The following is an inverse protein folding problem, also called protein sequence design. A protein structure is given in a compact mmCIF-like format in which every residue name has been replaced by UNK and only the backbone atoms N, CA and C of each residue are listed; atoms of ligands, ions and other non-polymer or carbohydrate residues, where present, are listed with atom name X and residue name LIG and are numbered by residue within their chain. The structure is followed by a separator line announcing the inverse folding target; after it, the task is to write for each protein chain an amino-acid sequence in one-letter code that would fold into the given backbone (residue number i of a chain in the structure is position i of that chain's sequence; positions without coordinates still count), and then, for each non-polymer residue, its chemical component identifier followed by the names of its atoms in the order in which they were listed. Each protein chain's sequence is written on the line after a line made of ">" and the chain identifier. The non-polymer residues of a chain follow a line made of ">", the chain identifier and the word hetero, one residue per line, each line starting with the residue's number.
data_IF_637719245826
#
_entry.id   IF_637719245826
#
_cell.length_a   1.000
_cell.length_b   1.000
_cell.length_c   1.000
_cell.angle_alpha   90.00
_cell.angle_beta   90.00
_cell.angle_gamma   90.00
#
_symmetry.space_group_name_H-M   'P 1'
#
loop_
_entity.id
_entity.type
_entity.pdbx_description
1 polymer ?
#
# COMPACT_ATOMS: atom_id res chain seq x y z
N UNK A 1 13.50 6.81 10.76
CA UNK A 1 12.20 7.09 10.55
C UNK A 1 11.23 6.01 11.01
N UNK A 2 9.96 5.40 11.22
CA UNK A 2 9.73 4.70 11.86
C UNK A 2 8.73 4.26 10.77
N UNK A 3 8.19 3.12 10.10
CA UNK A 3 7.39 2.19 9.54
C UNK A 3 6.68 0.94 10.39
N UNK A 4 5.19 0.92 10.22
CA UNK A 4 4.40 0.37 10.51
C UNK A 4 3.67 -1.06 9.77
N UNK A 5 4.30 -2.47 10.01
CA UNK A 5 3.40 -3.24 8.98
C UNK A 5 2.05 -3.20 9.37
N UNK A 6 1.31 -3.42 8.35
CA UNK A 6 -0.02 -3.48 7.88
C UNK A 6 -0.82 -4.88 8.55
N UNK A 7 -1.41 -5.40 9.40
CA UNK A 7 -1.36 -6.38 9.91
C UNK A 7 -2.26 -7.16 9.09
N UNK A 8 -2.90 -7.04 8.10
CA UNK A 8 -3.61 -7.71 7.08
C UNK A 8 -3.18 -7.93 6.22
N UNK A 9 -3.97 -8.79 5.16
CA UNK A 9 -3.23 -9.27 3.67
C UNK A 9 -4.61 -8.09 2.95
N UNK A 10 -4.02 -7.21 1.58
CA UNK A 10 -4.59 -6.99 0.77
C UNK A 10 -4.51 -7.22 -0.54
N UNK A 11 -6.04 -6.72 -1.42
CA UNK A 11 -6.01 -6.30 -2.66
C UNK A 11 -6.34 -5.47 -3.10
N UNK A 12 -5.42 -5.65 -4.51
CA UNK A 12 -5.93 -4.37 -5.56
C UNK A 12 -6.90 -4.69 -6.75
N UNK A 13 -7.77 -3.90 -6.82
CA UNK A 13 -8.56 -4.56 -7.09
C UNK A 13 -9.18 -2.88 -8.40
N UNK A 14 -10.47 -3.32 -9.39
CA UNK A 14 -11.06 -2.53 -10.57
C UNK A 14 -12.20 -3.11 -10.21
N UNK A 15 -13.22 -2.21 -10.26
CA UNK A 15 -14.57 -2.14 -9.61
C UNK A 15 -15.66 -1.22 -10.79
N UNK A 16 -16.65 -1.76 -11.13
CA UNK A 16 -17.34 -0.76 -12.41
C UNK A 16 -17.85 0.48 -11.48
N UNK A 17 -18.49 -0.37 -10.14
CA UNK A 17 -19.42 0.69 -9.74
C UNK A 17 -19.08 0.95 -7.73
N UNK A 18 -19.17 1.93 -7.41
CA UNK A 18 -18.75 2.36 -6.09
C UNK A 18 -19.88 1.71 -5.19
N UNK A 19 -21.16 1.72 -5.60
CA UNK A 19 -22.02 0.83 -4.53
C UNK A 19 -21.49 -0.83 -4.08
N UNK A 20 -20.70 -1.44 -4.54
CA UNK A 20 -20.29 -2.65 -4.44
C UNK A 20 -19.44 -3.17 -3.47
N UNK A 21 -18.90 -1.47 -3.03
CA UNK A 21 -17.61 -1.32 -1.88
C UNK A 21 -18.48 -0.89 -0.76
N UNK A 22 -18.05 -1.86 0.83
CA UNK A 22 -18.39 -1.41 1.76
C UNK A 22 -17.53 0.03 2.56
N UNK A 23 -18.11 1.13 2.57
CA UNK A 23 -17.69 2.02 2.85
C UNK A 23 -16.72 2.17 4.33
N UNK A 24 -17.32 1.09 4.91
CA UNK A 24 -16.71 1.30 6.68
C UNK A 24 -15.36 0.44 6.33
N UNK A 25 -15.05 -0.21 5.66
CA UNK A 25 -14.41 -1.06 5.52
C UNK A 25 -12.60 -0.43 5.98
N UNK A 26 -11.76 -0.64 6.77
CA UNK A 26 -10.64 0.33 6.91
C UNK A 26 -9.24 -1.22 6.91
N UNK A 27 -8.16 -0.71 6.47
CA UNK A 27 -8.01 0.65 5.59
C UNK A 27 -9.18 0.38 4.18
N UNK A 28 -9.07 1.43 3.73
CA UNK A 28 -9.89 1.41 2.54
C UNK A 28 -9.25 2.54 1.25
N UNK A 29 -8.75 2.20 0.41
CA UNK A 29 -8.19 3.56 -0.47
C UNK A 29 -9.14 3.46 -1.93
N UNK A 30 -9.26 4.43 -2.02
CA UNK A 30 -10.17 4.72 -3.59
C UNK A 30 -9.57 5.43 -4.81
N UNK A 31 -9.40 5.04 -5.71
CA UNK A 31 -8.81 6.05 -6.85
C UNK A 31 -9.74 6.19 -8.16
N UNK A 32 -10.47 7.43 -7.92
CA UNK A 32 -11.96 7.71 -9.00
C UNK A 32 -10.59 8.18 -9.94
N UNK A 33 -10.89 7.57 -11.48
CA UNK A 33 -10.52 8.34 -12.75
C UNK A 33 -11.42 8.31 -13.80
N UNK A 34 -10.89 8.82 -14.63
CA UNK A 34 -12.07 9.24 -16.03
C UNK A 34 -12.27 7.42 -16.33
N UNK A 35 -10.96 7.00 -16.29
CA UNK A 35 -10.83 5.64 -16.86
C UNK A 35 -11.14 4.55 -15.99
N UNK A 36 -11.04 4.63 -14.59
CA UNK A 36 -10.73 3.31 -13.72
C UNK A 36 -11.41 4.10 -12.35
N UNK A 37 -12.18 2.60 -11.40
CA UNK A 37 -12.48 2.77 -10.53
C UNK A 37 -11.81 1.58 -9.75
N UNK A 38 -10.60 2.09 -8.62
CA UNK A 38 -9.39 1.25 -8.48
C UNK A 38 -9.89 1.36 -6.61
N UNK A 39 -9.52 0.26 -5.90
CA UNK A 39 -9.98 0.07 -4.56
C UNK A 39 -8.87 -0.99 -3.75
N UNK A 40 -8.41 -0.24 -2.96
CA UNK A 40 -7.15 -0.94 -2.23
C UNK A 40 -7.74 -1.23 -0.88
N UNK A 41 -8.01 -2.79 -0.31
CA UNK A 41 -9.03 -3.29 1.18
C UNK A 41 -8.11 -4.89 1.28
N UNK A 42 -8.16 -4.68 2.33
CA UNK A 42 -7.99 -5.86 2.79
C UNK A 42 -8.80 -7.32 2.05
N UNK A 43 -8.34 -7.89 2.20
CA UNK A 43 -8.88 -9.09 1.04
C UNK A 43 -10.20 -9.67 1.42
N UNK A 44 -10.21 -10.02 2.81
CA UNK A 44 -11.62 -10.53 3.35
C UNK A 44 -12.55 -9.75 2.82
N UNK A 45 -12.47 -8.55 2.10
CA UNK A 45 -13.70 -7.14 2.13
C UNK A 45 -13.74 -7.20 0.36
N UNK A 46 -13.13 -8.04 -0.18
CA UNK A 46 -13.08 -7.94 -1.78
C UNK A 46 -14.51 -8.26 -1.96
N UNK A 47 -15.37 -7.40 -2.82
CA UNK A 47 -17.22 -7.71 -3.17
C UNK A 47 -16.49 -8.99 -4.34
N UNK A 48 -17.87 -9.69 -4.19
CA UNK A 48 -18.07 -10.96 -5.40
C UNK A 48 -17.63 -10.84 -6.68
N UNK A 49 -17.90 -9.46 -6.79
CA UNK A 49 -18.39 -8.68 -8.30
C UNK A 49 -16.77 -7.64 -8.91
N UNK A 50 -15.90 -8.39 -9.43
CA UNK A 50 -14.80 -7.17 -9.63
C UNK A 50 -14.18 -7.22 -11.39
N UNK A 51 -13.93 -6.01 -11.71
CA UNK A 51 -13.42 -6.21 -12.97
C UNK A 51 -12.03 -6.87 -13.24
N UNK A 52 -11.43 -6.36 -12.56
CA UNK A 52 -10.18 -7.31 -12.07
C UNK A 52 -9.82 -7.07 -11.03
N UNK A 53 -8.85 -8.02 -10.51
CA UNK A 53 -8.08 -8.13 -9.01
C UNK A 53 -7.03 -9.02 -9.00
N UNK A 54 -6.12 -8.18 -8.11
CA UNK A 54 -4.41 -8.57 -7.40
C UNK A 54 -4.64 -8.84 -5.95
N UNK A 55 -4.79 -10.26 -5.45
CA UNK A 55 -4.52 -10.54 -4.46
C UNK A 55 -2.56 -10.61 -3.68
N UNK A 56 -2.80 -11.03 -2.39
CA UNK A 56 -1.04 -10.83 -1.62
C UNK A 56 -0.54 -9.86 -2.37
N UNK A 57 -1.18 -8.81 -1.76
CA UNK A 57 0.01 -7.56 -0.92
C UNK A 57 -0.19 -7.48 0.50
N UNK A 58 0.81 -6.93 0.56
CA UNK A 58 0.85 -6.46 2.25
C UNK A 58 1.64 -5.08 2.46
N UNK A 59 1.18 -4.88 3.24
CA UNK A 59 1.77 -2.94 3.31
C UNK A 59 2.84 -2.77 4.82
N UNK A 60 3.32 -1.38 4.23
CA UNK A 60 3.81 -0.53 5.06
C UNK A 60 3.03 0.53 5.04
N UNK A 61 3.28 1.24 7.10
CA UNK A 61 2.76 3.27 6.95
C UNK A 61 3.67 3.36 7.03
N UNK A 62 3.96 4.60 6.36
CA UNK A 62 5.21 5.58 7.33
C UNK A 62 4.29 6.26 8.56
N UNK A 63 4.88 6.09 9.65
CA UNK A 63 4.51 6.01 11.27
C UNK A 63 4.26 8.23 11.14
N UNK A 64 3.28 8.57 11.56
CA UNK A 64 3.18 10.21 11.97
C UNK A 64 2.45 10.78 10.48
N UNK A 65 2.80 12.12 10.86
CA UNK A 65 1.83 13.14 9.94
C UNK A 65 3.17 13.79 9.05
N UNK A 66 3.23 13.26 8.06
CA UNK A 66 4.47 14.05 7.47
C UNK A 66 3.69 15.25 6.57
N UNK A 67 4.99 16.24 6.77
CA UNK A 67 4.75 17.24 6.14
C UNK A 67 5.06 17.75 4.58
N UNK A 68 3.73 18.14 4.07
CA UNK A 68 3.83 18.12 2.02
C UNK A 68 5.14 18.34 1.72
N UNK A 69 5.87 19.34 2.64
CA UNK A 69 7.07 20.05 1.77
C UNK A 69 8.43 19.29 2.08
N UNK A 70 8.51 18.06 2.78
CA UNK A 70 9.18 16.47 2.84
C UNK A 70 9.82 16.11 2.00
N UNK A 71 10.66 16.16 1.25
CA UNK A 71 10.99 15.72 -0.09
C UNK A 71 12.02 14.21 -0.21
N UNK A 72 11.46 13.36 -1.09
CA UNK A 72 12.17 12.16 -1.22
C UNK A 72 12.07 11.40 -0.76
N UNK A 73 11.03 11.16 0.76
CA UNK A 73 10.90 9.94 1.31
C UNK A 73 10.62 8.64 1.09
N UNK A 74 9.62 8.81 -0.17
CA UNK A 74 8.87 7.25 -0.23
C UNK A 74 10.04 7.40 -1.57
N UNK A 75 10.46 8.01 -2.34
CA UNK A 75 11.60 7.64 -3.45
C UNK A 75 12.97 7.47 -2.99
N UNK A 76 13.46 7.60 -1.66
CA UNK A 76 14.48 6.68 -1.19
C UNK A 76 13.70 5.48 -0.56
N UNK A 77 12.96 5.45 -0.05
CA UNK A 77 12.22 3.65 0.24
C UNK A 77 11.89 2.76 -1.04
N UNK A 78 11.37 4.03 -2.24
CA UNK A 78 10.98 2.87 -3.28
C UNK A 78 12.58 2.59 -4.45
N UNK A 79 13.22 3.11 -4.13
CA UNK A 79 14.93 3.38 -4.50
C UNK A 79 16.12 1.63 -4.26
N UNK A 80 15.66 1.68 -2.70
CA UNK A 80 16.04 0.81 -1.88
C UNK A 80 15.63 -0.69 -2.55
N UNK A 81 14.00 -0.70 -2.22
CA UNK A 81 13.10 -1.76 -3.14
C UNK A 81 13.40 -2.14 -4.21
N UNK A 82 13.71 -1.16 -5.27
CA UNK A 82 13.38 -1.19 -6.60
C UNK A 82 15.10 -1.78 -6.95
N UNK A 83 16.23 -1.72 -5.88
CA UNK A 83 17.34 -2.13 -6.12
C UNK A 83 17.31 -3.78 -5.86
N UNK A 84 16.51 -3.97 -4.96
CA UNK A 84 16.31 -5.25 -4.39
C UNK A 84 15.47 -6.31 -5.31
N UNK A 85 15.03 -5.36 -6.53
CA UNK A 85 14.33 -6.27 -7.26
C UNK A 85 12.63 -6.80 -6.87
N UNK A 86 12.26 -5.79 -5.85
CA UNK A 86 11.06 -5.59 -5.40
C UNK A 86 10.17 -4.43 -5.96
N UNK A 87 8.96 -5.12 -6.29
CA UNK A 87 8.08 -4.08 -6.97
C UNK A 87 7.04 -3.65 -5.88
N UNK A 88 6.75 -2.39 -5.82
CA UNK A 88 6.12 -1.59 -4.86
C UNK A 88 4.49 -1.07 -5.47
N UNK A 89 3.63 -1.01 -4.73
CA UNK A 89 2.27 0.06 -5.25
C UNK A 89 2.23 0.81 -4.18
N UNK A 90 2.51 2.41 -3.98
CA UNK A 90 2.54 3.28 -3.23
C UNK A 90 1.00 3.85 -3.37
N UNK A 91 0.71 4.58 -2.36
CA UNK A 91 -0.40 5.32 -1.94
C UNK A 91 -0.05 6.40 -0.84
N UNK A 92 -0.25 7.83 -1.40
CA UNK A 92 -0.20 8.66 -0.77
C UNK A 92 -1.60 9.38 -0.55
N UNK A 93 -1.77 9.45 0.96
CA UNK A 93 -2.97 9.84 1.64
C UNK A 93 -2.55 11.16 2.17
N UNK A 94 -3.09 12.13 2.22
CA UNK A 94 -2.99 13.64 3.23
C UNK A 94 -2.02 13.58 4.41
N UNK A 95 -2.27 12.53 5.12
CA UNK A 95 -1.18 12.21 6.44
C UNK A 95 0.12 11.81 6.10
N UNK A 96 0.37 10.93 5.21
CA UNK A 96 1.40 9.54 5.44
C UNK A 96 0.95 8.96 4.01
N UNK A 97 2.13 8.10 3.97
CA UNK A 97 2.70 7.19 2.42
C UNK A 97 2.31 6.09 3.11
N UNK A 98 1.40 5.08 2.07
CA UNK A 98 1.70 3.24 2.46
C UNK A 98 2.35 2.97 1.45
N UNK A 99 2.94 1.60 1.32
CA UNK A 99 3.67 0.98 0.81
C UNK A 99 3.46 -0.46 0.48
N UNK A 100 2.76 -0.89 -0.41
CA UNK A 100 2.43 -2.09 -0.30
C UNK A 100 3.73 -3.09 -1.59
N UNK A 101 3.69 -4.01 -1.21
CA UNK A 101 5.01 -5.27 -1.41
C UNK A 101 4.06 -6.51 -1.85
N UNK A 102 4.51 -7.40 -2.86
CA UNK A 102 3.57 -9.38 -3.02
C UNK A 102 4.23 -9.96 -1.49
N UNK A 103 3.29 -10.09 -0.89
CA UNK A 103 3.36 -10.97 0.13
C UNK A 103 4.90 -11.90 0.22
N UNK A 104 5.36 -12.55 -0.93
CA UNK A 104 6.84 -13.13 -1.23
C UNK A 104 7.97 -12.23 -0.91
N UNK A 105 7.22 -11.13 -1.02
CA UNK A 105 8.76 -10.00 -0.74
C UNK A 105 8.69 -9.29 0.49
N UNK A 106 7.83 -9.45 1.29
CA UNK A 106 7.62 -8.50 2.37
C UNK A 106 8.44 -8.81 3.39
N UNK A 107 9.04 -9.92 4.24
CA UNK A 107 10.17 -10.12 4.71
C UNK A 107 11.43 -9.66 4.40
N UNK A 108 11.70 -9.69 3.14
CA UNK A 108 12.94 -9.42 2.45
C UNK A 108 12.72 -7.95 2.19
N UNK A 109 12.06 -7.35 2.17
CA UNK A 109 11.42 -5.97 2.23
C UNK A 109 11.54 -4.97 3.36
N UNK A 110 11.29 -5.79 4.37
CA UNK A 110 11.36 -5.08 5.77
C UNK A 110 12.83 -5.65 6.12
N UNK A 111 13.57 -6.42 6.05
CA UNK A 111 14.77 -6.67 6.06
C UNK A 111 16.11 -5.67 5.51
N UNK A 112 15.55 -5.16 4.35
CA UNK A 112 16.36 -4.18 3.87
C UNK A 112 16.17 -2.76 4.15
N UNK A 113 14.66 -2.24 4.58
CA UNK A 113 14.65 -1.27 5.40
C UNK A 113 15.55 -0.94 6.43
N UNK A 114 15.36 -2.33 7.43
CA UNK A 114 16.03 -1.97 8.72
C UNK A 114 17.27 -1.55 8.16
N UNK A 115 18.01 -2.79 7.37
CA UNK A 115 19.37 -2.28 7.05
C UNK A 115 19.82 -1.05 7.02
N UNK A 116 18.77 -0.42 6.49
CA UNK A 116 19.16 1.12 5.99
C UNK A 116 18.79 2.24 6.51
N UNK A 117 18.54 1.62 8.46
CA UNK A 117 17.96 2.61 9.56
C UNK A 117 16.65 3.07 9.62
N UNK A 118 15.75 2.41 8.98
CA UNK A 118 14.38 2.74 9.12
C UNK A 118 14.36 1.40 10.48
N UNK A 119 12.95 1.68 11.29
CA UNK A 119 12.76 1.00 12.29
C UNK A 119 11.27 0.33 11.79
N UNK A 120 10.87 -0.85 12.07
CA UNK A 120 9.90 -1.14 11.36
C UNK A 120 9.39 -1.94 12.19
N UNK A 121 8.36 -2.15 12.66
CA UNK A 121 7.37 -2.59 13.74
C UNK A 121 6.21 -3.45 13.14
#
# INVERSE_FOLDING_TARGET
>A
MELKKLDMPLSVIQVDNLSDIDLSVTPLFLGKTEDELSVVLPTKNVPSRTVSREDDWQGFKIEGVLDFSLVGILAKIASLLAAATISIFAISTYNTDYILVKRHDFDAAADILKQNGYQVA
#
